data_IF_436303442808
#
_entry.id   IF_436303442808
#
_cell.length_a   1.000
_cell.length_b   1.000
_cell.length_c   1.000
_cell.angle_alpha   90.00
_cell.angle_beta   90.00
_cell.angle_gamma   90.00
#
_symmetry.space_group_name_H-M   'P 1'
#
loop_
_entity.id
_entity.type
_entity.pdbx_description
1 polymer ?
#
# COMPACT_ATOMS: atom_id res chain seq x y z
N UNK A 1 52.11 91.62 -5.06
CA UNK A 1 53.34 91.60 -5.16
C UNK A 1 53.65 90.56 -4.06
N UNK A 2 53.96 88.98 -4.49
CA UNK A 2 54.35 87.80 -4.32
C UNK A 2 54.15 87.32 -2.57
N UNK A 3 53.02 86.22 -2.93
CA UNK A 3 53.39 84.58 -2.33
C UNK A 3 54.18 83.79 -0.87
N UNK A 4 53.82 83.64 -0.49
CA UNK A 4 54.37 82.45 0.02
C UNK A 4 52.89 81.32 1.20
N UNK A 5 53.16 80.47 0.10
CA UNK A 5 52.58 78.90 0.33
C UNK A 5 53.67 78.53 1.36
N UNK A 6 53.81 78.17 2.64
CA UNK A 6 54.18 76.78 2.92
C UNK A 6 53.04 75.71 3.31
N UNK A 7 53.52 74.31 3.06
CA UNK A 7 51.99 73.43 3.58
C UNK A 7 52.48 72.40 5.07
N UNK A 8 51.68 72.46 5.61
CA UNK A 8 51.81 71.65 6.35
C UNK A 8 51.18 69.98 6.47
N UNK A 9 52.24 68.93 6.47
CA UNK A 9 51.45 67.30 6.19
C UNK A 9 50.96 67.12 7.10
N UNK A 10 49.74 66.69 6.96
CA UNK A 10 48.99 66.10 7.99
C UNK A 10 49.05 64.23 7.77
N UNK A 11 49.64 63.50 8.48
CA UNK A 11 49.66 62.15 8.14
C UNK A 11 48.48 62.15 9.21
N UNK A 12 47.26 61.20 8.13
CA UNK A 12 45.96 60.60 8.21
C UNK A 12 45.96 59.04 8.70
N UNK A 13 46.10 58.75 9.97
CA UNK A 13 46.60 57.23 10.54
C UNK A 13 44.70 56.79 10.16
N UNK A 14 44.87 55.84 8.68
CA UNK A 14 43.81 55.04 8.38
C UNK A 14 43.52 54.02 9.12
N UNK A 15 42.85 53.62 10.16
CA UNK A 15 42.01 52.80 11.25
C UNK A 15 41.66 51.95 10.25
N UNK A 16 42.40 50.76 9.73
CA UNK A 16 42.17 49.31 9.44
C UNK A 16 41.33 48.46 10.13
N UNK A 17 39.82 48.81 10.02
CA UNK A 17 38.82 47.49 11.16
C UNK A 17 38.85 46.31 10.41
N UNK A 18 39.96 45.41 10.47
CA UNK A 18 39.76 43.88 10.43
C UNK A 18 38.37 43.71 10.17
N UNK A 19 37.58 43.26 9.67
CA UNK A 19 36.65 42.31 9.65
C UNK A 19 37.32 41.00 10.20
N UNK A 20 36.79 40.34 11.42
CA UNK A 20 36.74 39.50 11.55
C UNK A 20 36.55 38.03 10.70
N UNK A 21 37.44 36.81 10.44
CA UNK A 21 36.83 35.70 9.85
C UNK A 21 36.24 35.03 10.53
N UNK A 22 34.55 35.84 10.73
CA UNK A 22 33.52 34.99 10.92
C UNK A 22 33.84 34.30 10.14
N UNK A 23 33.63 32.62 9.80
CA UNK A 23 33.07 31.56 9.23
C UNK A 23 31.76 31.91 9.58
N UNK A 24 31.12 31.68 8.19
CA UNK A 24 29.74 32.34 8.18
C UNK A 24 28.97 31.06 8.18
N UNK A 25 28.61 31.18 9.58
CA UNK A 25 27.89 29.73 10.11
C UNK A 25 26.60 29.81 9.40
N UNK A 26 26.39 29.24 8.01
CA UNK A 26 25.09 28.95 7.82
C UNK A 26 24.35 27.97 8.42
N UNK A 27 23.88 28.31 9.70
CA UNK A 27 22.58 27.39 10.05
C UNK A 27 22.00 27.26 9.27
N UNK A 28 21.81 25.70 8.74
CA UNK A 28 20.46 25.25 8.45
C UNK A 28 19.35 25.94 9.56
N UNK A 29 17.77 26.37 8.97
CA UNK A 29 17.09 26.68 9.21
C UNK A 29 16.15 25.82 9.93
N UNK A 30 15.66 25.80 11.18
CA UNK A 30 15.14 24.49 11.02
C UNK A 30 13.60 24.57 10.60
N UNK A 31 13.43 23.18 9.90
CA UNK A 31 11.99 23.09 9.22
C UNK A 31 10.96 22.91 10.61
N UNK A 32 9.68 22.70 10.00
CA UNK A 32 8.62 22.62 10.75
C UNK A 32 7.90 21.42 9.46
N UNK A 33 7.49 20.38 9.52
CA UNK A 33 6.49 19.55 9.06
C UNK A 33 5.50 19.55 10.40
N UNK A 34 4.72 20.30 9.71
CA UNK A 34 3.38 19.77 10.64
C UNK A 34 2.18 19.39 10.16
N UNK A 35 2.46 17.80 10.49
CA UNK A 35 1.69 17.20 10.59
C UNK A 35 0.08 17.09 10.81
N UNK A 36 -0.82 17.92 10.53
CA UNK A 36 -1.92 18.37 11.56
C UNK A 36 -2.77 16.88 10.93
N UNK A 37 -2.95 16.08 11.52
CA UNK A 37 -3.89 14.97 10.99
C UNK A 37 -5.13 16.15 10.68
N UNK A 38 -5.43 16.32 9.79
CA UNK A 38 -6.74 16.89 9.28
C UNK A 38 -8.03 16.64 9.66
N UNK A 39 -9.02 17.75 10.08
CA UNK A 39 -10.16 17.18 10.12
C UNK A 39 -10.65 16.23 9.41
N UNK A 40 -10.33 14.96 9.56
CA UNK A 40 -9.97 14.13 8.79
C UNK A 40 -8.43 12.95 8.84
N UNK A 41 -8.25 12.69 9.56
CA UNK A 41 -7.43 11.37 10.39
C UNK A 41 -6.15 11.50 9.26
N UNK A 42 -5.27 10.76 10.71
CA UNK A 42 -4.38 9.77 11.10
C UNK A 42 -5.19 8.19 11.37
N UNK A 43 -5.00 7.08 10.32
CA UNK A 43 -6.52 6.77 10.24
C UNK A 43 -5.14 5.11 11.04
N UNK A 44 -5.93 4.57 12.26
CA UNK A 44 -6.10 3.58 12.44
C UNK A 44 -7.46 2.54 11.80
N UNK A 45 -8.12 3.41 11.19
CA UNK A 45 -8.86 2.72 10.30
C UNK A 45 -7.97 2.05 8.53
N UNK A 46 -8.76 1.09 8.83
CA UNK A 46 -8.08 0.06 7.63
C UNK A 46 -8.80 -0.32 6.72
N UNK A 47 -8.63 -1.12 5.71
CA UNK A 47 -9.35 -1.24 4.76
C UNK A 47 -9.08 -2.19 4.46
N UNK A 48 -9.34 -3.75 3.84
CA UNK A 48 -8.56 -4.45 3.58
C UNK A 48 -9.30 -5.30 2.41
N UNK A 49 -9.02 -5.48 1.35
CA UNK A 49 -9.91 -6.04 0.25
C UNK A 49 -8.70 -7.46 0.07
N UNK A 50 -9.32 -8.66 0.15
CA UNK A 50 -9.15 -9.82 -0.32
C UNK A 50 -9.42 -10.06 -1.77
N UNK A 51 -9.18 -10.18 -2.62
CA UNK A 51 -9.08 -10.68 -4.04
C UNK A 51 -8.34 -11.95 -3.92
N UNK A 52 -9.50 -13.07 -3.89
CA UNK A 52 -9.17 -14.40 -3.90
C UNK A 52 -9.75 -15.44 -5.84
N UNK A 53 -8.71 -15.62 -6.42
CA UNK A 53 -8.79 -16.40 -7.35
C UNK A 53 -9.81 -17.56 -7.31
N UNK A 54 -10.72 -17.37 -7.60
CA UNK A 54 -11.78 -18.62 -7.75
C UNK A 54 -11.65 -19.44 -8.92
N UNK A 55 -10.53 -19.79 -9.89
CA UNK A 55 -10.37 -20.81 -10.54
C UNK A 55 -10.53 -22.58 -9.88
N UNK A 56 -10.60 -23.21 -10.89
CA UNK A 56 -10.51 -24.54 -11.04
C UNK A 56 -9.10 -25.06 -9.95
N UNK A 57 -8.28 -24.29 -9.91
CA UNK A 57 -6.85 -25.13 -9.26
C UNK A 57 -6.91 -24.65 -7.64
N UNK A 58 -7.70 -23.29 -7.40
CA UNK A 58 -7.73 -22.24 -6.33
C UNK A 58 -7.97 -23.42 -4.47
N UNK A 59 -9.09 -24.20 -4.87
CA UNK A 59 -9.42 -24.99 -3.95
C UNK A 59 -8.61 -25.07 -2.33
N UNK A 60 -7.59 -25.81 -2.99
CA UNK A 60 -6.69 -26.11 -1.58
C UNK A 60 -5.96 -25.05 -0.84
N UNK A 61 -5.53 -23.49 -1.97
CA UNK A 61 -5.03 -22.38 -1.43
C UNK A 61 -6.29 -21.91 -0.76
N UNK A 62 -7.21 -21.60 -0.78
CA UNK A 62 -8.45 -21.06 -0.41
C UNK A 62 -8.26 -21.67 0.99
N UNK A 63 -8.32 -23.01 1.29
CA UNK A 63 -8.41 -23.46 2.93
C UNK A 63 -7.22 -23.12 3.53
N UNK A 64 -5.77 -23.16 3.17
CA UNK A 64 -4.81 -22.52 3.45
C UNK A 64 -4.56 -21.13 4.17
N UNK A 65 -5.51 -20.28 3.20
CA UNK A 65 -5.47 -19.10 3.94
C UNK A 65 -6.68 -18.56 5.33
N UNK A 66 -7.59 -19.58 4.63
CA UNK A 66 -8.76 -19.82 5.92
C UNK A 66 -7.95 -20.20 7.29
N UNK A 67 -7.09 -20.75 7.26
CA UNK A 67 -6.56 -21.49 8.59
C UNK A 67 -5.36 -21.00 8.86
N UNK A 68 -5.07 -19.92 8.06
CA UNK A 68 -4.08 -18.91 9.08
C UNK A 68 -4.64 -17.37 9.07
N UNK A 69 -5.81 -17.01 8.38
CA UNK A 69 -6.49 -15.93 8.99
C UNK A 69 -6.28 -15.50 10.40
N UNK A 70 -6.53 -16.46 11.19
CA UNK A 70 -6.01 -16.00 13.04
C UNK A 70 -5.09 -15.20 13.23
N UNK A 71 -3.67 -15.99 12.57
CA UNK A 71 -2.39 -14.89 12.55
C UNK A 71 -2.81 -13.89 12.17
N UNK A 72 -2.89 -13.81 10.98
CA UNK A 72 -3.01 -12.46 9.86
C UNK A 72 -3.77 -10.89 11.19
N UNK A 73 -5.34 -11.19 11.67
CA UNK A 73 -5.89 -10.35 12.20
C UNK A 73 -5.38 -10.00 13.40
N UNK A 74 -5.23 -11.41 13.98
CA UNK A 74 -4.78 -11.30 15.65
C UNK A 74 -4.12 -9.62 15.95
N UNK A 75 -3.14 -9.54 15.11
CA UNK A 75 -2.27 -8.14 16.03
C UNK A 75 -2.72 -6.75 15.82
N UNK A 76 -4.11 -6.62 14.31
CA UNK A 76 -4.76 -5.95 14.24
C UNK A 76 -6.29 -5.68 15.53
N UNK A 77 -6.29 -6.50 15.69
CA UNK A 77 -7.47 -6.85 17.00
C UNK A 77 -6.60 -6.29 18.26
N UNK A 78 -5.37 -6.99 18.60
CA UNK A 78 -4.80 -6.51 19.92
C UNK A 78 -4.24 -5.29 19.79
N UNK A 79 -3.94 -4.63 18.53
CA UNK A 79 -3.73 -3.25 18.66
C UNK A 79 -5.14 -2.16 18.14
N UNK A 80 -6.22 -2.71 18.30
CA UNK A 80 -7.04 -1.70 18.24
C UNK A 80 -7.32 -0.90 16.97
N UNK A 81 -7.10 -1.43 15.55
CA UNK A 81 -7.65 -1.02 14.75
C UNK A 81 -8.75 -1.14 14.49
N UNK A 82 -9.52 0.13 13.52
CA UNK A 82 -10.88 -0.22 12.89
C UNK A 82 -10.76 -0.63 12.12
N UNK A 83 -10.65 -1.75 11.36
CA UNK A 83 -10.35 -2.54 9.97
C UNK A 83 -12.01 -2.73 10.16
N UNK A 84 -11.94 -2.79 8.33
CA UNK A 84 -13.16 -3.03 7.83
C UNK A 84 -12.40 -4.34 6.76
N UNK A 85 -12.88 -5.31 6.58
CA UNK A 85 -12.72 -6.69 5.25
C UNK A 85 -13.46 -7.04 4.46
N UNK A 86 -13.61 -6.62 3.12
CA UNK A 86 -14.30 -6.75 1.76
C UNK A 86 -13.53 -7.88 1.12
N UNK A 87 -14.13 -9.66 0.94
CA UNK A 87 -13.82 -10.01 -0.23
C UNK A 87 -14.61 -9.90 -1.57
N UNK A 88 -13.67 -10.06 -2.63
CA UNK A 88 -13.94 -10.29 -4.36
C UNK A 88 -13.30 -11.07 -4.58
N UNK A 89 -14.10 -11.48 -5.97
CA UNK A 89 -13.36 -12.51 -6.77
C UNK A 89 -12.48 -12.31 -7.81
N UNK A 90 -11.54 -13.12 -8.33
CA UNK A 90 -10.79 -12.54 -9.62
C UNK A 90 -11.62 -12.40 -10.94
N UNK A 91 -12.94 -12.98 -10.80
CA UNK A 91 -13.95 -13.06 -12.29
C UNK A 91 -14.61 -11.81 -11.73
N UNK A 92 -14.45 -11.00 -11.12
CA UNK A 92 -15.57 -9.38 -10.62
C UNK A 92 -15.39 -8.95 -11.93
N UNK A 93 -14.35 -8.91 -12.77
CA UNK A 93 -14.40 -8.01 -14.02
C UNK A 93 -15.30 -8.29 -14.95
N UNK A 94 -15.81 -9.91 -15.34
CA UNK A 94 -17.38 -10.15 -16.22
C UNK A 94 -18.02 -8.92 -15.97
N UNK A 95 -18.70 -8.07 -14.79
CA UNK A 95 -19.81 -7.52 -14.22
C UNK A 95 -19.39 -6.01 -15.44
N UNK A 96 -17.83 -6.05 -15.74
CA UNK A 96 -17.78 -4.94 -16.60
C UNK A 96 -18.24 -4.79 -18.38
N UNK A 97 -17.97 -6.13 -18.29
CA UNK A 97 -18.19 -6.45 -20.11
C UNK A 97 -19.53 -7.51 -20.49
N UNK A 98 -20.44 -8.16 -19.44
CA UNK A 98 -21.56 -8.65 -19.33
C UNK A 98 -22.75 -7.79 -18.30
N UNK A 99 -23.48 -7.53 -19.07
CA UNK A 99 -25.27 -7.08 -18.70
C UNK A 99 -25.79 -8.42 -18.11
N UNK A 100 -25.02 -9.21 -17.95
CA UNK A 100 -26.46 -10.66 -17.70
C UNK A 100 -26.00 -10.81 -15.80
N UNK A 101 -27.05 -10.91 -15.62
CA UNK A 101 -27.65 -11.44 -13.98
C UNK A 101 -26.15 -12.29 -12.71
N UNK A 102 -25.34 -12.99 -13.70
CA UNK A 102 -24.54 -14.01 -13.02
C UNK A 102 -23.14 -13.06 -13.18
N UNK A 103 -22.82 -12.30 -14.13
CA UNK A 103 -21.99 -11.81 -14.46
C UNK A 103 -21.87 -10.45 -13.38
N UNK A 104 -23.30 -10.01 -12.99
CA UNK A 104 -23.05 -8.44 -12.26
C UNK A 104 -23.04 -8.77 -11.08
N UNK A 105 -23.52 -10.13 -10.42
CA UNK A 105 -23.68 -10.75 -9.02
C UNK A 105 -22.15 -11.09 -8.61
N UNK A 106 -21.28 -11.50 -9.82
CA UNK A 106 -19.39 -11.69 -9.78
C UNK A 106 -18.80 -10.43 -8.98
N UNK A 107 -19.50 -9.44 -9.45
CA UNK A 107 -18.95 -7.48 -8.81
C UNK A 107 -19.15 -7.83 -7.40
N UNK A 108 -20.25 -8.62 -6.47
CA UNK A 108 -20.86 -8.02 -5.36
C UNK A 108 -19.40 -8.93 -4.48
N UNK A 109 -19.60 -7.87 -3.20
CA UNK A 109 -18.40 -8.18 -1.75
C UNK A 109 -19.44 -9.79 -1.69
N UNK A 110 -18.64 -10.53 -1.22
CA UNK A 110 -18.93 -11.72 -0.73
C UNK A 110 -19.35 -11.60 0.96
N UNK A 111 -20.63 -12.38 0.68
CA UNK A 111 -21.20 -12.17 2.22
C UNK A 111 -21.91 -13.53 2.55
N UNK A 112 -21.15 -14.37 2.42
CA UNK A 112 -21.24 -16.18 2.28
C UNK A 112 -22.04 -16.05 4.41
N UNK A 113 -21.23 -15.44 4.99
CA UNK A 113 -21.10 -15.46 6.38
C UNK A 113 -22.19 -14.55 6.82
N UNK A 114 -23.37 -13.76 5.88
CA UNK A 114 -24.32 -13.23 5.98
C UNK A 114 -23.57 -11.46 6.40
N UNK A 115 -22.58 -11.26 6.56
CA UNK A 115 -21.87 -10.24 6.31
C UNK A 115 -20.95 -9.74 5.51
N UNK A 116 -21.09 -8.68 4.37
CA UNK A 116 -20.04 -8.18 3.33
C UNK A 116 -18.61 -7.61 3.81
N UNK A 117 -19.23 -6.56 5.23
CA UNK A 117 -18.26 -6.12 5.54
C UNK A 117 -17.78 -7.29 7.09
N UNK A 118 -16.51 -7.45 7.25
CA UNK A 118 -16.21 -7.90 8.54
C UNK A 118 -15.69 -6.81 8.98
N UNK A 119 -15.41 -6.89 10.34
CA UNK A 119 -15.07 -5.81 11.54
C UNK A 119 -14.82 -6.66 12.97
N UNK A 120 -14.35 -5.52 13.77
CA UNK A 120 -13.62 -6.15 15.10
C UNK A 120 -15.05 -6.48 16.06
N UNK A 121 -16.45 -5.91 15.64
CA UNK A 121 -17.43 -6.30 16.16
C UNK A 121 -18.26 -7.76 15.77
N UNK A 122 -17.39 -8.00 14.59
CA UNK A 122 -18.79 -9.11 14.26
C UNK A 122 -18.07 -10.49 14.55
N UNK A 123 -19.35 -11.10 14.70
CA UNK A 123 -18.52 -12.30 15.78
C UNK A 123 -18.47 -13.50 14.91
N UNK A 124 -18.12 -13.87 15.73
CA UNK A 124 -16.59 -15.23 15.60
C UNK A 124 -16.08 -15.00 13.84
N UNK A 125 -15.04 -13.95 13.60
CA UNK A 125 -14.70 -13.02 12.32
C UNK A 125 -14.04 -14.15 11.95
N UNK A 126 -13.11 -15.27 12.59
CA UNK A 126 -12.36 -15.96 11.67
C UNK A 126 -13.81 -17.14 10.97
N UNK A 127 -14.56 -17.62 11.30
CA UNK A 127 -15.49 -18.39 10.76
C UNK A 127 -15.97 -17.29 9.36
N UNK A 128 -16.23 -16.26 9.43
CA UNK A 128 -16.90 -15.28 8.82
C UNK A 128 -16.03 -15.19 8.05
N UNK A 129 -15.12 -15.19 8.21
CA UNK A 129 -14.17 -14.73 7.04
C UNK A 129 -13.46 -15.94 6.31
N UNK A 130 -13.23 -16.97 6.99
CA UNK A 130 -13.68 -18.42 6.46
C UNK A 130 -15.01 -18.74 5.50
N UNK A 131 -15.45 -18.26 5.45
CA UNK A 131 -17.01 -19.00 5.02
C UNK A 131 -16.27 -17.16 3.86
N UNK A 132 -16.64 -16.37 4.35
CA UNK A 132 -16.38 -15.24 2.31
C UNK A 132 -15.32 -15.26 1.49
N UNK A 133 -14.31 -16.23 2.42
CA UNK A 133 -13.40 -16.41 1.24
C UNK A 133 -12.79 -18.11 0.43
N UNK A 134 -14.20 -18.60 0.96
CA UNK A 134 -14.44 -20.06 0.54
C UNK A 134 -15.10 -19.78 -1.09
N UNK A 135 -14.32 -19.05 -2.20
CA UNK A 135 -15.04 -18.80 -3.00
C UNK A 135 -15.55 -19.59 -4.05
N UNK A 136 -14.93 -20.99 -3.88
CA UNK A 136 -15.15 -22.29 -5.26
C UNK A 136 -14.38 -22.14 -5.81
N UNK A 137 -14.50 -23.00 -6.96
CA UNK A 137 -13.89 -23.39 -8.36
C UNK A 137 -14.30 -22.95 -9.28
N UNK A 138 -15.17 -22.21 -9.42
CA UNK A 138 -16.41 -22.45 -10.76
C UNK A 138 -15.91 -21.14 -11.75
N UNK A 139 -14.67 -20.55 -11.09
CA UNK A 139 -14.36 -18.90 -11.48
C UNK A 139 -14.01 -18.88 -13.02
N UNK A 140 -13.79 -18.22 -13.84
CA UNK A 140 -12.96 -18.35 -15.30
C UNK A 140 -11.78 -18.27 -15.28
N UNK A 141 -10.86 -18.85 -16.11
CA UNK A 141 -9.68 -19.02 -15.93
C UNK A 141 -8.94 -17.76 -16.94
N UNK A 142 -9.74 -16.94 -17.48
CA UNK A 142 -9.04 -15.62 -17.66
C UNK A 142 -9.25 -14.54 -16.57
N UNK A 143 -8.13 -14.95 -15.63
CA UNK A 143 -7.84 -14.51 -14.38
C UNK A 143 -7.55 -13.16 -13.87
N UNK A 144 -8.30 -12.00 -14.06
CA UNK A 144 -8.04 -10.53 -14.22
C UNK A 144 -8.71 -9.59 -12.72
N UNK A 145 -6.94 -10.20 -11.65
CA UNK A 145 -7.62 -9.39 -10.27
C UNK A 145 -7.61 -7.85 -10.09
N UNK A 146 -6.55 -7.49 -11.19
CA UNK A 146 -6.60 -5.81 -11.29
C UNK A 146 -7.76 -5.40 -11.72
N UNK A 147 -8.54 -5.80 -12.73
CA UNK A 147 -9.99 -5.40 -13.34
C UNK A 147 -10.83 -5.62 -12.57
N UNK A 148 -10.43 -6.50 -11.80
CA UNK A 148 -11.58 -7.28 -10.99
C UNK A 148 -11.81 -6.17 -9.28
N UNK A 149 -10.58 -5.58 -8.97
CA UNK A 149 -10.78 -4.51 -8.04
C UNK A 149 -11.19 -3.32 -8.25
N UNK A 150 -11.18 -2.97 -9.42
CA UNK A 150 -11.84 -1.61 -10.42
C UNK A 150 -13.13 -1.75 -10.54
N UNK A 151 -13.52 -2.92 -11.04
CA UNK A 151 -15.20 -3.14 -11.41
C UNK A 151 -15.71 -3.59 -10.17
N UNK A 152 -15.27 -4.43 -8.84
CA UNK A 152 -16.10 -4.54 -7.71
C UNK A 152 -16.12 -2.97 -6.89
N UNK A 153 -14.88 -2.08 -6.67
CA UNK A 153 -15.35 -1.09 -6.09
C UNK A 153 -16.02 0.38 -5.95
N UNK A 154 -16.11 0.19 -8.05
CA UNK A 154 -17.40 0.72 -8.18
C UNK A 154 -18.71 0.48 -8.44
N UNK A 155 -18.78 -1.07 -8.45
CA UNK A 155 -20.20 -1.00 -8.48
C UNK A 155 -21.37 -1.21 -7.67
N UNK A 156 -22.29 -0.91 -8.48
CA UNK A 156 -23.42 -0.15 -7.55
C UNK A 156 -23.76 -1.37 -6.15
N UNK A 157 -24.07 -2.30 -6.79
CA UNK A 157 -24.13 -3.12 -5.38
C UNK A 157 -23.29 -3.33 -4.11
N UNK A 158 -22.02 -2.47 -4.46
CA UNK A 158 -21.02 -2.48 -3.45
C UNK A 158 -21.19 -1.29 -2.63
N UNK A 159 -21.72 -0.21 -3.44
CA UNK A 159 -21.95 1.56 -2.89
C UNK A 159 -22.33 1.78 -1.63
N UNK A 160 -23.80 0.83 -0.94
CA UNK A 160 -24.00 0.99 0.00
C UNK A 160 -23.05 0.57 1.20
N UNK A 161 -22.36 -0.12 1.53
CA UNK A 161 -21.34 -0.34 2.58
C UNK A 161 -20.47 0.21 3.02
N UNK A 162 -20.24 1.85 2.11
CA UNK A 162 -19.47 2.63 2.29
C UNK A 162 -17.44 1.94 2.36
N UNK A 163 -17.29 1.26 1.62
CA UNK A 163 -16.04 0.98 1.38
C UNK A 163 -15.67 0.93 -0.12
N UNK A 164 -13.90 1.16 0.64
CA UNK A 164 -13.31 1.99 0.92
C UNK A 164 -14.16 3.40 1.55
N UNK A 165 -13.76 3.33 2.75
CA UNK A 165 -13.81 4.65 3.40
C UNK A 165 -12.74 5.67 3.11
N UNK A 166 -12.82 6.80 2.42
CA UNK A 166 -12.23 7.81 1.99
C UNK A 166 -11.24 8.19 3.37
N UNK A 167 -11.38 8.31 4.17
CA UNK A 167 -9.98 8.20 5.43
C UNK A 167 -9.24 6.96 5.46
N UNK A 168 -9.37 6.07 5.32
CA UNK A 168 -8.79 4.33 5.98
C UNK A 168 -7.66 4.59 5.30
N UNK A 169 -6.69 3.85 5.31
CA UNK A 169 -5.83 2.92 4.75
C UNK A 169 -6.08 1.72 3.88
N UNK A 170 -6.02 1.85 2.84
CA UNK A 170 -6.67 0.60 1.86
C UNK A 170 -5.52 -0.30 1.79
N UNK A 171 -5.52 -1.56 2.07
CA UNK A 171 -4.63 -2.65 1.87
C UNK A 171 -5.23 -3.84 0.94
N UNK A 172 -4.44 -4.04 -0.59
CA UNK A 172 -5.43 -4.77 -0.93
C UNK A 172 -4.08 -6.23 -1.39
N UNK A 173 -5.11 -7.44 -0.72
CA UNK A 173 -4.50 -9.17 -0.45
C UNK A 173 -4.79 -9.97 -1.77
N UNK A 174 -3.93 -9.99 -2.91
CA UNK A 174 -4.38 -10.69 -3.89
C UNK A 174 -3.83 -12.10 -3.87
N UNK A 175 -4.81 -13.08 -3.70
CA UNK A 175 -4.17 -14.34 -3.66
C UNK A 175 -4.64 -15.24 -4.89
N UNK A 176 -3.72 -15.79 -5.65
CA UNK A 176 -4.33 -16.52 -6.97
C UNK A 176 -3.17 -17.82 -7.46
N UNK A 177 -3.27 -18.23 -8.38
CA UNK A 177 -1.94 -19.38 -8.95
C UNK A 177 -2.00 -18.81 -10.48
N UNK A 178 -2.34 -17.77 -10.74
CA UNK A 178 -1.76 -16.73 -12.32
C UNK A 178 -0.95 -15.76 -12.02
N UNK A 179 -1.05 -15.22 -13.35
CA UNK A 179 -0.96 -13.56 -13.38
C UNK A 179 -2.33 -12.68 -13.57
N UNK A 180 -1.83 -11.71 -13.90
CA UNK A 180 -2.76 -10.73 -14.11
C UNK A 180 -3.17 -10.69 -15.62
N UNK A 181 -4.06 -11.05 -16.11
CA UNK A 181 -4.09 -10.86 -17.33
C UNK A 181 -5.32 -9.56 -17.71
N UNK A 182 -5.62 -8.74 -17.09
CA UNK A 182 -6.76 -7.78 -17.54
C UNK A 182 -6.44 -7.05 -18.73
N UNK A 183 -7.90 -6.87 -19.16
CA UNK A 183 -7.72 -6.20 -21.31
C UNK A 183 -8.87 -5.62 -21.22
N UNK A 184 -8.59 -5.15 -22.52
CA UNK A 184 -9.72 -4.59 -22.91
C UNK A 184 -10.64 -5.41 -23.58
N UNK A 185 -11.19 -6.58 -23.76
CA UNK A 185 -11.94 -8.03 -24.54
C UNK A 185 -12.56 -8.62 -23.47
N UNK A 186 -14.15 -9.21 -24.22
CA UNK A 186 -14.67 -9.97 -23.73
C UNK A 186 -14.14 -11.90 -23.13
N UNK A 187 -13.08 -11.69 -24.03
CA UNK A 187 -12.52 -12.94 -24.18
C UNK A 187 -10.83 -12.98 -23.66
N UNK A 188 -10.40 -13.89 -22.82
CA UNK A 188 -8.81 -13.88 -22.65
C UNK A 188 -7.78 -14.07 -24.19
N UNK A 189 -6.85 -13.21 -23.12
CA UNK A 189 -6.28 -12.83 -24.51
C UNK A 189 -5.52 -14.00 -25.63
N UNK A 190 -5.57 -15.44 -25.29
CA UNK A 190 -5.59 -16.43 -25.85
C UNK A 190 -6.32 -18.08 -25.86
N UNK A 191 -7.15 -18.02 -26.19
CA UNK A 191 -8.59 -19.07 -26.23
C UNK A 191 -7.44 -20.14 -26.69
N UNK A 192 -7.97 -21.51 -25.88
CA UNK A 192 -7.62 -22.63 -26.71
C UNK A 192 -8.96 -23.45 -27.89
N UNK A 193 -8.48 -23.77 -27.88
CA UNK A 193 -9.58 -24.52 -29.09
C UNK A 193 -10.78 -25.37 -28.91
N UNK A 194 -10.70 -25.35 -27.32
CA UNK A 194 -11.73 -25.84 -26.52
C UNK A 194 -12.87 -24.60 -25.80
N UNK A 195 -12.39 -23.47 -26.09
CA UNK A 195 -13.17 -22.05 -25.79
C UNK A 195 -12.67 -22.06 -23.93
N UNK A 196 -11.39 -22.56 -23.52
CA UNK A 196 -11.17 -22.21 -22.80
C UNK A 196 -9.55 -21.37 -22.54
N UNK A 197 -9.21 -20.78 -21.34
CA UNK A 197 -7.54 -19.91 -21.45
C UNK A 197 -6.76 -20.88 -21.39
N UNK A 198 -5.75 -20.18 -22.45
CA UNK A 198 -4.72 -20.94 -22.69
C UNK A 198 -3.35 -19.62 -22.55
N UNK A 199 -3.66 -18.96 -21.27
CA UNK A 199 -2.37 -18.15 -20.62
C UNK A 199 -0.99 -19.01 -20.65
N UNK A 200 -0.92 -20.60 -20.18
CA UNK A 200 0.54 -20.87 -20.20
C UNK A 200 1.60 -20.89 -21.68
N UNK A 201 1.16 -21.15 -23.18
CA UNK A 201 1.46 -21.21 -24.02
C UNK A 201 2.42 -20.45 -24.74
N UNK A 202 2.48 -18.81 -23.90
CA UNK A 202 3.08 -17.86 -24.71
C UNK A 202 3.28 -16.45 -23.74
N UNK A 203 4.99 -16.58 -23.93
CA UNK A 203 5.32 -15.21 -23.27
C UNK A 203 4.87 -13.95 -24.17
N UNK A 204 4.33 -14.06 -25.40
CA UNK A 204 3.94 -12.60 -25.81
C UNK A 204 3.06 -11.99 -25.46
N UNK A 205 2.08 -12.64 -24.49
CA UNK A 205 0.84 -11.50 -23.80
C UNK A 205 1.22 -10.74 -23.18
N UNK A 206 2.42 -10.27 -22.75
CA UNK A 206 3.02 -9.44 -22.13
C UNK A 206 3.23 -7.98 -23.63
N UNK A 207 3.10 -8.87 -24.77
CA UNK A 207 3.47 -7.78 -25.57
C UNK A 207 2.22 -7.32 -26.34
N UNK A 208 1.22 -8.21 -26.01
CA UNK A 208 0.02 -8.44 -26.59
C UNK A 208 -0.65 -6.44 -26.44
N UNK A 209 -0.76 -5.85 -27.67
CA UNK A 209 -1.25 -4.51 -27.75
C UNK A 209 -2.35 -4.03 -26.60
N UNK A 210 -3.12 -4.73 -26.29
CA UNK A 210 -4.42 -4.73 -25.44
C UNK A 210 -3.68 -4.99 -23.59
N UNK A 211 -2.72 -5.67 -23.41
CA UNK A 211 -1.80 -5.31 -22.38
C UNK A 211 -1.08 -4.07 -22.04
N UNK A 212 -0.75 -3.52 -23.30
CA UNK A 212 0.22 -1.64 -23.17
C UNK A 212 -1.20 -0.90 -22.84
N UNK A 213 -2.36 -1.17 -22.82
CA UNK A 213 -3.24 0.03 -21.94
C UNK A 213 -3.97 -0.70 -20.88
N UNK A 214 -3.66 -2.12 -20.28
CA UNK A 214 -3.71 -2.15 -19.24
C UNK A 214 -2.43 -2.52 -18.20
N UNK A 215 -1.42 -1.75 -17.83
CA UNK A 215 -0.05 -1.33 -17.65
C UNK A 215 -0.78 -1.09 -15.89
N UNK A 216 0.07 -1.77 -15.13
CA UNK A 216 0.18 -1.82 -13.64
C UNK A 216 -0.10 -0.23 -12.98
N UNK A 217 0.63 0.51 -13.74
CA UNK A 217 0.76 1.87 -13.53
C UNK A 217 -0.88 2.30 -13.62
N UNK A 218 -1.78 2.05 -14.37
CA UNK A 218 -2.71 2.67 -14.27
C UNK A 218 -3.98 1.93 -12.66
N UNK A 219 -3.49 0.91 -12.80
CA UNK A 219 -4.52 0.25 -11.54
C UNK A 219 -3.94 0.83 -10.22
N UNK A 220 -2.50 1.06 -10.24
CA UNK A 220 -1.80 2.34 -9.16
C UNK A 220 -2.60 3.32 -8.97
N UNK A 221 -2.52 3.81 -10.12
CA UNK A 221 -3.06 5.72 -10.31
C UNK A 221 -4.68 5.28 -10.15
N UNK A 222 -5.63 4.02 -10.41
CA UNK A 222 -6.59 4.49 -10.07
C UNK A 222 -6.58 4.16 -8.27
N UNK A 223 -5.87 2.92 -7.70
CA UNK A 223 -6.45 3.31 -6.14
C UNK A 223 -6.19 4.28 -5.42
N UNK A 224 -4.72 5.18 -6.23
CA UNK A 224 -4.23 6.46 -6.20
C UNK A 224 -5.88 7.23 -5.44
N UNK A 225 -6.27 7.46 -6.74
CA UNK A 225 -7.04 8.58 -7.08
C UNK A 225 -8.02 7.88 -5.71
N UNK A 226 -8.62 6.74 -5.60
CA UNK A 226 -9.60 5.76 -5.01
C UNK A 226 -9.41 5.91 -3.32
N UNK A 227 -8.51 6.50 -3.08
CA UNK A 227 -7.97 6.49 -1.47
C UNK A 227 -7.20 7.92 -1.29
N UNK A 228 -6.87 8.61 -2.10
CA UNK A 228 -6.76 10.10 -1.87
C UNK A 228 -5.03 10.08 -1.82
N UNK A 229 -4.47 9.13 -2.07
CA UNK A 229 -2.90 8.81 -1.63
C UNK A 229 -2.12 9.81 -2.40
N UNK A 230 -1.34 10.29 -1.64
CA UNK A 230 0.02 11.23 -2.26
C UNK A 230 1.15 10.82 -2.00
N UNK A 231 2.33 11.58 -2.56
CA UNK A 231 3.56 10.67 -2.22
C UNK A 231 3.81 11.06 -1.18
N UNK A 232 3.79 12.13 -0.12
CA UNK A 232 3.93 12.76 1.29
C UNK A 232 2.61 11.61 2.34
N UNK A 233 1.86 11.12 1.94
CA UNK A 233 0.44 10.48 2.72
C UNK A 233 0.19 8.93 1.67
N UNK A 234 1.03 8.14 1.42
CA UNK A 234 0.54 7.19 1.01
C UNK A 234 -0.27 6.52 1.83
N UNK A 235 -1.61 6.03 0.92
CA UNK A 235 -2.87 5.42 1.49
C UNK A 235 -3.11 3.87 1.19
N UNK A 236 -2.32 3.46 0.57
CA UNK A 236 -2.71 2.50 -0.12
C UNK A 236 -1.42 1.14 -0.21
N UNK A 237 -1.79 0.01 -0.36
CA UNK A 237 -1.12 -0.93 -0.17
C UNK A 237 -1.40 -1.91 -1.23
N UNK A 238 -0.65 -2.87 -2.10
CA UNK A 238 -1.03 -4.19 -2.74
C UNK A 238 0.04 -5.34 -2.09
N UNK A 239 -0.49 -6.61 -1.37
CA UNK A 239 0.08 -7.10 -1.37
C UNK A 239 0.10 -8.45 -2.43
N UNK A 240 0.92 -9.70 -2.58
CA UNK A 240 0.44 -10.78 -3.03
C UNK A 240 0.57 -11.95 -2.83
N UNK A 241 -0.17 -13.40 -2.71
CA UNK A 241 0.18 -14.42 -2.32
C UNK A 241 0.12 -15.12 -3.93
N UNK A 242 0.69 -15.22 -4.81
CA UNK A 242 1.48 -15.60 -5.54
C UNK A 242 2.13 -16.40 -6.62
N UNK A 243 2.49 -17.01 -7.51
CA UNK A 243 3.60 -17.78 -8.06
C UNK A 243 4.75 -17.08 -7.85
N UNK A 244 5.82 -17.30 -7.31
CA UNK A 244 7.12 -16.29 -7.54
C UNK A 244 8.01 -16.80 -8.37
N UNK A 245 8.32 -18.12 -8.68
CA UNK A 245 9.57 -18.35 -9.35
C UNK A 245 9.01 -20.45 -10.43
N UNK A 246 10.07 -20.31 -11.03
CA UNK A 246 9.81 -21.65 -11.43
C UNK A 246 9.78 -22.88 -10.58
N UNK A 247 10.11 -23.08 -9.89
CA UNK A 247 10.22 -24.16 -8.82
C UNK A 247 8.82 -24.43 -8.33
N UNK A 248 8.47 -23.25 -7.90
CA UNK A 248 6.71 -23.18 -7.54
C UNK A 248 6.11 -23.32 -8.64
N UNK A 249 6.03 -23.15 -9.84
CA UNK A 249 5.45 -23.21 -11.37
C UNK A 249 5.38 -24.80 -11.60
N UNK A 250 6.51 -25.39 -11.61
CA UNK A 250 7.14 -26.82 -11.91
C UNK A 250 6.53 -27.90 -10.63
N UNK A 251 5.91 -27.62 -9.68
CA UNK A 251 6.17 -28.58 -8.24
C UNK A 251 4.51 -29.17 -9.21
N UNK A 252 4.54 -30.51 -9.04
CA UNK A 252 3.67 -31.46 -9.80
C UNK A 252 2.62 -31.77 -8.85
N UNK A 253 2.62 -31.50 -7.63
CA UNK A 253 1.46 -31.61 -6.36
C UNK A 253 0.61 -30.65 -6.61
N UNK A 254 0.31 -29.93 -7.29
CA UNK A 254 0.21 -28.66 -6.52
C UNK A 254 -0.69 -27.69 -7.70
N UNK A 255 0.25 -27.71 -8.95
CA UNK A 255 0.13 -26.44 -9.34
C UNK A 255 0.21 -26.80 -10.83
N UNK A 256 -0.20 -27.96 -11.50
CA UNK A 256 -0.39 -28.13 -12.83
C UNK A 256 -0.75 -27.58 -13.97
N UNK A 257 -1.26 -26.02 -13.65
CA UNK A 257 -1.74 -25.04 -14.57
C UNK A 257 -1.68 -23.75 -14.10
N UNK A 258 -0.21 -23.58 -12.95
CA UNK A 258 -0.22 -22.52 -12.55
C UNK A 258 0.50 -21.58 -13.51
N UNK A 259 0.47 -20.47 -13.08
CA UNK A 259 1.87 -19.24 -13.90
C UNK A 259 2.05 -18.33 -12.97
N UNK A 260 4.02 -18.01 -12.87
CA UNK A 260 4.28 -17.32 -12.50
C UNK A 260 3.46 -15.77 -12.97
N UNK A 261 3.32 -14.98 -11.02
CA UNK A 261 2.78 -13.79 -11.49
C UNK A 261 3.67 -12.56 -11.46
N UNK A 262 4.32 -12.35 -12.50
CA UNK A 262 4.92 -11.13 -13.08
C UNK A 262 4.38 -10.41 -12.68
N UNK A 263 2.94 -9.64 -13.14
CA UNK A 263 2.57 -8.82 -12.86
C UNK A 263 1.92 -8.65 -10.92
N UNK A 264 1.87 -9.42 -10.19
CA UNK A 264 1.59 -9.47 -9.03
C UNK A 264 3.02 -9.28 -8.22
N UNK A 265 3.81 -9.93 -8.61
CA UNK A 265 5.51 -9.38 -8.01
C UNK A 265 5.59 -7.54 -8.58
N UNK A 266 5.18 -7.54 -9.74
CA UNK A 266 5.77 -5.66 -10.13
C UNK A 266 4.39 -5.36 -9.08
N UNK A 267 3.37 -5.45 -8.95
CA UNK A 267 2.44 -4.28 -8.56
C UNK A 267 3.00 -4.60 -7.42
N UNK A 268 2.90 -5.21 -5.70
CA UNK A 268 3.44 -5.43 -5.02
C UNK A 268 5.14 -4.80 -4.52
N UNK A 269 5.81 -4.98 -5.35
CA UNK A 269 7.18 -4.62 -5.67
C UNK A 269 6.84 -2.88 -5.17
N UNK A 270 5.86 -2.22 -6.57
CA UNK A 270 5.61 -0.69 -6.96
C UNK A 270 4.51 0.08 -5.66
N UNK A 271 4.61 -1.05 -4.96
CA UNK A 271 3.05 -0.25 -3.74
C UNK A 271 3.68 -0.88 -2.54
N UNK A 272 5.14 -0.93 -2.16
CA UNK A 272 5.82 -1.56 -0.87
C UNK A 272 4.71 -2.49 -0.28
N UNK A 273 4.39 -3.28 -1.46
CA UNK A 273 3.53 -4.69 -0.46
C UNK A 273 4.61 -5.90 -0.65
N UNK A 274 3.86 -6.52 0.05
CA UNK A 274 4.91 -8.27 0.49
C UNK A 274 4.76 -9.17 -0.89
N UNK A 275 5.32 -9.66 -1.16
CA UNK A 275 5.14 -11.20 -2.51
C UNK A 275 5.55 -12.39 -1.30
N UNK A 276 4.46 -12.62 -1.46
CA UNK A 276 4.25 -14.15 -0.16
C UNK A 276 4.01 -15.46 -1.60
N UNK A 277 4.58 -16.50 -0.97
CA UNK A 277 4.74 -17.61 -2.23
C UNK A 277 3.11 -18.54 -1.91
N UNK A 278 2.90 -19.04 -3.31
CA UNK A 278 1.49 -19.38 -2.64
C UNK A 278 1.54 -20.70 -2.90
N UNK A 279 3.03 -21.57 -3.33
CA UNK A 279 3.86 -22.46 -2.84
C UNK A 279 3.99 -22.60 -1.35
N UNK A 280 3.90 -21.98 -0.62
CA UNK A 280 4.30 -21.98 0.91
C UNK A 280 3.61 -23.57 1.33
N UNK A 281 3.79 -23.98 2.35
CA UNK A 281 3.24 -25.35 3.12
C UNK A 281 1.71 -24.72 4.22
N UNK A 282 2.34 -23.44 4.49
CA UNK A 282 1.41 -22.53 4.68
C UNK A 282 1.31 -21.30 4.46
N UNK A 283 0.58 -20.12 4.63
CA UNK A 283 0.67 -19.05 4.86
C UNK A 283 0.74 -18.26 5.71
N UNK A 284 1.47 -18.93 6.91
CA UNK A 284 1.46 -17.99 8.25
C UNK A 284 2.19 -16.94 7.97
N UNK A 285 3.64 -17.26 7.76
CA UNK A 285 4.92 -16.07 7.21
C UNK A 285 4.29 -15.05 6.15
N UNK A 286 4.00 -15.48 4.95
CA UNK A 286 3.46 -14.36 4.02
C UNK A 286 2.39 -13.46 4.93
N UNK A 287 1.70 -14.19 5.29
CA UNK A 287 0.06 -13.23 6.26
C UNK A 287 1.13 -12.47 7.01
N UNK A 288 1.84 -12.93 8.26
CA UNK A 288 2.74 -12.28 8.95
C UNK A 288 3.23 -11.02 8.65
N UNK A 289 4.12 -11.24 7.11
CA UNK A 289 4.60 -10.41 6.66
C UNK A 289 3.91 -8.88 6.47
N UNK A 290 2.82 -9.55 5.54
CA UNK A 290 1.23 -8.33 4.70
C UNK A 290 1.31 -7.89 6.36
N UNK A 291 0.60 -7.98 7.15
CA UNK A 291 0.49 -7.81 8.27
C UNK A 291 1.17 -6.99 9.09
N UNK A 292 2.51 -7.00 9.31
CA UNK A 292 3.61 -6.65 9.77
C UNK A 292 3.63 -4.66 8.32
N UNK A 293 3.93 -5.01 7.37
CA UNK A 293 4.06 -4.10 6.72
C UNK A 293 2.43 -3.27 6.75
N UNK A 294 1.39 -3.56 6.27
CA UNK A 294 0.54 -2.93 6.66
C UNK A 294 0.38 -2.10 7.93
N UNK A 295 0.67 -2.56 9.13
CA UNK A 295 0.79 -2.02 10.10
C UNK A 295 2.14 -1.16 9.91
N UNK A 296 2.86 -1.23 9.45
CA UNK A 296 4.01 -0.08 9.12
C UNK A 296 3.88 1.08 8.21
N UNK A 297 3.27 0.67 6.95
CA UNK A 297 2.68 1.53 5.98
C UNK A 297 1.81 2.72 6.49
N UNK A 298 0.79 2.12 7.42
CA UNK A 298 -0.43 2.85 8.13
C UNK A 298 -0.38 3.82 9.54
N UNK A 299 0.99 3.42 9.87
CA UNK A 299 1.43 4.63 11.00
C UNK A 299 2.97 5.50 10.27
N UNK A 300 3.31 5.48 9.68
CA UNK A 300 3.98 6.25 9.00
C UNK A 300 4.09 7.30 8.32
N UNK A 301 5.29 8.54 8.83
CA UNK A 301 4.75 9.70 8.42
C UNK A 301 6.22 10.41 7.65
N UNK A 302 5.64 10.55 5.99
CA UNK A 302 6.85 10.94 5.61
C UNK A 302 7.34 12.56 5.39
N UNK A 303 8.64 12.23 5.62
CA UNK A 303 9.10 14.25 5.81
C UNK A 303 9.55 14.82 4.64
N UNK A 304 9.53 16.09 4.13
CA UNK A 304 9.51 16.65 2.92
C UNK A 304 10.58 16.52 2.63
N UNK A 305 11.96 16.62 3.31
CA UNK A 305 13.52 16.79 3.32
C UNK A 305 13.88 15.86 4.17
N UNK A 306 15.38 15.15 4.02
CA UNK A 306 15.79 15.18 4.59
C UNK A 306 16.66 15.47 5.92
N UNK A 307 16.26 14.69 6.87
CA UNK A 307 16.78 15.60 8.68
C UNK A 307 18.39 15.15 8.81
N UNK A 308 18.85 16.18 9.72
CA UNK A 308 19.45 15.92 10.79
C UNK A 308 18.79 14.70 11.93
N UNK A 309 19.29 13.51 11.73
CA UNK A 309 17.82 12.72 12.62
C UNK A 309 18.34 13.34 14.22
N UNK A 310 19.24 13.65 14.81
CA UNK A 310 19.34 14.28 16.11
C UNK A 310 18.80 15.73 16.75
N UNK A 311 18.21 15.92 15.84
CA UNK A 311 17.47 17.34 15.77
C UNK A 311 15.76 16.92 15.81
N UNK A 312 15.38 16.11 15.34
CA UNK A 312 13.92 15.35 15.06
C UNK A 312 13.30 15.50 16.60
N UNK A 313 12.76 16.03 16.53
CA UNK A 313 11.31 16.39 17.57
C UNK A 313 9.98 16.37 17.30
N UNK A 314 9.37 14.90 17.38
CA UNK A 314 7.99 14.32 17.67
C UNK A 314 7.49 15.07 18.89
N UNK A 315 6.07 15.65 18.41
CA UNK A 315 5.05 15.98 19.47
C UNK A 315 3.66 15.73 19.06
N UNK A 316 2.80 15.04 20.11
CA UNK A 316 1.56 14.52 19.48
C UNK A 316 0.32 15.61 20.77
N UNK A 317 -0.62 16.05 19.82
CA UNK A 317 -1.03 17.17 20.78
C UNK A 317 0.17 18.10 21.88
N UNK A 318 0.76 18.32 21.10
CA UNK A 318 1.79 19.39 21.71
C UNK A 318 2.44 18.69 22.80
N UNK A 319 2.24 17.41 23.43
CA UNK A 319 3.22 16.47 24.41
C UNK A 319 3.93 15.85 23.27
N UNK A 320 5.41 15.81 23.62
CA UNK A 320 6.55 15.27 23.22
C UNK A 320 6.35 13.91 23.35
N UNK A 321 6.74 13.10 22.81
CA UNK A 321 7.15 11.74 22.49
C UNK A 321 7.99 11.20 22.57
N UNK A 322 8.90 10.01 23.37
CA UNK A 322 10.16 9.99 22.95
C UNK A 322 10.31 9.02 21.78
N UNK A 323 11.78 9.30 21.26
CA UNK A 323 12.36 8.03 20.41
C UNK A 323 12.52 6.94 20.89
N UNK A 324 11.61 5.85 20.33
CA UNK A 324 11.33 4.04 21.22
C UNK A 324 10.73 3.56 20.20
N UNK A 325 11.59 2.31 19.68
CA UNK A 325 11.20 1.52 18.52
C UNK A 325 10.18 0.64 19.16
N UNK A 326 9.71 0.67 20.68
CA UNK A 326 8.74 -0.19 21.54
C UNK A 326 7.76 0.80 21.87
N UNK A 327 7.91 1.51 22.55
CA UNK A 327 6.81 2.44 22.66
C UNK A 327 7.27 4.18 22.43
N UNK A 328 7.14 4.75 21.14
CA UNK A 328 7.58 5.74 20.94
C UNK A 328 7.60 6.34 19.12
N UNK A 329 9.03 7.06 19.28
CA UNK A 329 8.96 6.97 17.60
C UNK A 329 10.51 6.48 17.17
N UNK A 330 10.48 6.13 15.77
CA UNK A 330 11.88 6.09 14.84
C UNK A 330 11.85 6.98 13.60
N UNK A 331 13.00 6.94 13.05
CA UNK A 331 13.04 7.66 12.10
C UNK A 331 13.80 6.46 10.89
N UNK A 332 13.30 6.24 10.10
CA UNK A 332 13.48 5.52 8.74
C UNK A 332 13.63 6.06 7.94
N UNK A 333 15.32 5.81 7.72
CA UNK A 333 15.96 6.42 6.62
C UNK A 333 15.52 6.10 5.00
N UNK A 334 15.29 4.73 4.79
CA UNK A 334 15.11 4.26 3.53
C UNK A 334 14.14 5.09 2.70
N UNK A 335 13.11 5.61 3.46
CA UNK A 335 11.58 6.12 3.30
C UNK A 335 11.38 7.40 3.69
N UNK A 336 12.91 8.08 3.90
CA UNK A 336 12.95 9.57 4.93
C UNK A 336 11.27 9.96 5.63
N UNK A 337 11.07 8.90 6.88
CA UNK A 337 9.93 9.10 7.54
C UNK A 337 10.20 8.37 9.03
N UNK A 338 9.12 8.93 9.74
CA UNK A 338 9.05 9.06 11.48
C UNK A 338 7.64 7.76 10.99
N UNK A 339 8.12 6.63 12.23
CA UNK A 339 7.74 5.26 12.01
C UNK A 339 7.20 5.21 13.87
N UNK A 340 5.58 5.15 14.37
CA UNK A 340 5.28 5.31 15.65
C UNK A 340 5.13 3.77 15.93
N UNK A 341 5.32 3.33 17.42
CA UNK A 341 5.05 1.84 17.87
C UNK A 341 4.21 2.16 19.21
N UNK A 342 4.00 1.50 19.49
CA UNK A 342 3.48 0.87 20.72
C UNK A 342 2.22 1.79 21.33
N UNK A 343 1.72 2.17 22.71
CA UNK A 343 0.97 3.00 22.69
C UNK A 343 1.18 4.52 22.74
N UNK A 344 2.41 5.24 21.71
CA UNK A 344 2.56 6.12 21.19
C UNK A 344 2.24 6.27 19.67
N UNK A 345 1.53 5.48 19.16
CA UNK A 345 0.73 5.38 17.77
C UNK A 345 -0.54 6.47 18.02
N UNK A 346 -0.15 7.82 17.01
CA UNK A 346 -1.38 8.75 17.90
C UNK A 346 -2.87 8.28 17.33
N UNK A 347 -3.63 8.76 18.20
CA UNK A 347 -5.38 8.19 17.83
C UNK A 347 -5.45 9.27 16.90
N UNK A 348 -7.12 8.73 16.29
CA UNK A 348 -7.83 9.75 15.49
C UNK A 348 -7.53 11.20 16.45
N UNK A 349 -7.47 12.19 15.61
CA UNK A 349 -8.02 13.62 16.04
C UNK A 349 -6.64 14.07 16.98
N UNK A 350 -5.45 12.98 16.71
CA UNK A 350 -4.18 13.68 17.37
C UNK A 350 -3.38 14.91 16.43
N UNK A 351 -2.89 15.84 16.84
CA UNK A 351 -2.00 16.80 15.82
C UNK A 351 -0.32 16.89 16.25
N UNK A 352 0.07 16.27 15.14
CA UNK A 352 1.70 15.47 15.13
C UNK A 352 2.22 17.08 14.45
N UNK A 353 3.14 17.15 15.32
CA UNK A 353 4.55 18.23 14.56
C UNK A 353 5.57 17.29 15.07
N UNK A 354 6.62 17.34 13.73
CA UNK A 354 8.00 17.06 13.62
C UNK A 354 8.86 17.98 12.99
N UNK A 355 9.47 18.53 14.09
CA UNK A 355 10.47 19.55 13.84
C UNK A 355 11.91 19.09 13.56
N UNK A 356 12.24 19.61 12.47
CA UNK A 356 14.20 18.58 12.55
C UNK A 356 14.22 19.97 11.60
N UNK A 357 16.03 19.98 11.57
CA UNK A 357 16.94 20.82 10.67
C UNK A 357 17.55 20.09 9.24
N UNK A 358 17.38 19.88 8.33
CA UNK A 358 17.60 19.19 7.02
C UNK A 358 18.41 18.80 7.34
N UNK A 359 18.96 17.88 6.54
CA UNK A 359 20.49 17.68 5.98
C UNK A 359 21.48 18.55 4.80
N UNK A 360 20.65 19.07 4.07
CA UNK A 360 20.53 19.76 2.76
C UNK A 360 20.21 21.13 2.42
N UNK A 361 20.18 21.96 2.09
CA UNK A 361 19.56 23.18 2.06
C UNK A 361 18.60 22.85 0.70
N UNK A 362 17.15 23.47 0.96
CA UNK A 362 16.25 22.90 -0.37
C UNK A 362 16.64 23.93 -1.18
N UNK A 363 16.24 23.12 -2.94
CA UNK A 363 16.36 23.63 -4.17
C UNK A 363 15.47 24.81 -4.56
#
# INVERSE_FOLDING_TARGET
>A
MLLRKLYVLVISTVFMISCSDDEASFSLLPDSDTFQQTTGNFNNKLDILFVIDDSGSMAPYQTNLSNNFSAFISDFITKGYDFRIAVITSSAWEAGFYGNATSQNRAKFRSASGNAILDPSTPDIETAFSQNISAGTTGNGDERPFQSIQVALEHSFNSGYGFPRSDAYMAVIVVTDEDDYSNSTTTCLQPNATGGCNNNAYSPAWTHPDMATHQISNYKEYLRQKTGSTAEIPRYNVSTIAVLDSACKNDPSTHAAAMIGTRMMDMASSTDGVQGSICDTNFSASLNLIQQQISELSTQFYLSRVPIVSTIKVKVNGSTVAKNNTNGWDYIESTNSVKFYGSAVPAEGDSISINFDPAELGE
#
